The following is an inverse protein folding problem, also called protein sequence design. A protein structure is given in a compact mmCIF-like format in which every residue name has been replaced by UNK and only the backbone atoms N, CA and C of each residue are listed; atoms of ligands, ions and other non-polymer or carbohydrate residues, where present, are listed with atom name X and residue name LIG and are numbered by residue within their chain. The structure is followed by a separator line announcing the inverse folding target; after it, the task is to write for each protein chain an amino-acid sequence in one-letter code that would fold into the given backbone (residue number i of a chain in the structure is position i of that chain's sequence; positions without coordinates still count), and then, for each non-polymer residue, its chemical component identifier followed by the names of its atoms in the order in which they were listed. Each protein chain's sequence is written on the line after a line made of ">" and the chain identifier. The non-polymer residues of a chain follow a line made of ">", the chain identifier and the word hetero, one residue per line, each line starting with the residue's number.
data_IF_019069761820
#
_entry.id   IF_019069761820
#
_cell.length_a   1.000
_cell.length_b   1.000
_cell.length_c   1.000
_cell.angle_alpha   90.00
_cell.angle_beta   90.00
_cell.angle_gamma   90.00
#
_symmetry.space_group_name_H-M   'P 1'
#
loop_
_entity.id
_entity.type
_entity.pdbx_description
1 polymer ?
#
# COMPACT_ATOMS: atom_id res chain seq x y z
N UNK A 1 8.25 -20.95 -24.74
CA UNK A 1 8.50 -19.74 -24.62
C UNK A 1 9.61 -19.13 -24.35
N UNK A 2 9.99 -18.33 -25.04
CA UNK A 2 11.39 -17.67 -25.25
C UNK A 2 12.15 -17.49 -23.75
N UNK A 3 13.29 -17.36 -23.84
CA UNK A 3 14.25 -16.91 -22.47
C UNK A 3 15.18 -16.05 -23.08
N UNK A 4 14.95 -14.98 -22.25
CA UNK A 4 16.13 -13.46 -22.96
C UNK A 4 16.59 -13.70 -21.30
N UNK A 5 17.83 -13.41 -21.22
CA UNK A 5 19.09 -12.73 -20.45
C UNK A 5 19.19 -11.43 -20.22
N UNK A 6 19.25 -10.87 -18.75
CA UNK A 6 19.74 -9.35 -18.72
C UNK A 6 21.02 -9.50 -17.31
N UNK A 7 20.91 -8.66 -17.08
CA UNK A 7 22.46 -8.29 -16.55
C UNK A 7 21.00 -7.56 -15.19
N UNK A 8 21.93 -7.13 -13.76
CA UNK A 8 21.54 -6.05 -13.00
C UNK A 8 22.58 -5.82 -11.92
N UNK A 9 22.34 -4.87 -11.79
CA UNK A 9 23.70 -4.33 -10.81
C UNK A 9 22.86 -3.78 -9.69
N UNK A 10 23.34 -4.42 -8.34
CA UNK A 10 23.17 -3.96 -7.16
C UNK A 10 24.07 -3.26 -6.54
N UNK A 11 23.65 -2.59 -5.43
CA UNK A 11 24.63 -2.31 -4.21
C UNK A 11 24.76 -3.46 -3.53
N UNK A 12 26.10 -3.37 -2.65
CA UNK A 12 26.41 -4.43 -1.73
C UNK A 12 24.93 -4.52 -0.51
N UNK A 13 24.72 -4.12 -0.23
CA UNK A 13 23.33 -4.63 0.99
C UNK A 13 22.69 -4.94 0.05
N UNK A 14 21.95 -4.18 -0.63
CA UNK A 14 20.97 -4.74 -1.37
C UNK A 14 21.04 -6.17 -2.13
N UNK A 15 22.17 -6.69 -2.61
CA UNK A 15 22.80 -7.78 -3.41
C UNK A 15 22.59 -8.92 -2.09
N UNK A 16 23.69 -8.73 -0.79
CA UNK A 16 22.98 -9.36 -0.06
C UNK A 16 21.77 -9.87 0.69
N UNK A 17 21.24 -8.85 0.59
CA UNK A 17 19.15 -9.05 0.99
C UNK A 17 18.72 -9.81 -0.03
N UNK A 18 18.70 -9.77 -1.24
CA UNK A 18 18.84 -10.58 -2.26
C UNK A 18 18.94 -12.30 -2.08
N UNK A 19 20.43 -12.22 -1.85
CA UNK A 19 20.69 -13.57 -1.20
C UNK A 19 20.29 -14.04 0.26
N UNK A 20 19.81 -13.48 0.80
CA UNK A 20 19.13 -13.55 1.91
C UNK A 20 17.59 -14.23 1.86
N UNK A 21 16.97 -13.63 0.70
CA UNK A 21 15.53 -13.92 0.20
C UNK A 21 15.75 -15.02 -0.61
N UNK A 22 16.69 -15.68 -0.75
CA UNK A 22 16.89 -16.47 -1.71
C UNK A 22 17.02 -17.80 -0.67
N UNK A 23 17.81 -17.78 0.16
CA UNK A 23 18.04 -18.90 0.98
C UNK A 23 16.94 -19.01 1.89
N UNK A 24 16.27 -17.92 2.52
CA UNK A 24 15.34 -17.61 3.26
C UNK A 24 13.84 -18.67 2.83
N UNK A 25 13.72 -18.47 1.43
CA UNK A 25 12.49 -18.57 0.97
C UNK A 25 12.84 -20.05 -0.31
N UNK A 26 14.26 -20.96 -0.03
CA UNK A 26 14.40 -21.89 -1.00
C UNK A 26 14.78 -21.75 -2.50
N UNK A 27 14.82 -20.90 -2.96
CA UNK A 27 14.54 -20.43 -4.16
C UNK A 27 16.29 -21.10 -4.65
N UNK A 28 16.09 -21.97 -5.87
CA UNK A 28 17.34 -22.27 -6.50
C UNK A 28 18.78 -21.03 -6.38
N UNK A 29 17.97 -20.13 -7.06
CA UNK A 29 19.04 -19.34 -7.26
C UNK A 29 18.60 -17.71 -7.62
N UNK A 30 19.29 -16.70 -7.96
CA UNK A 30 18.87 -15.21 -7.71
C UNK A 30 17.63 -15.27 -9.07
N UNK A 31 17.90 -15.80 -10.06
CA UNK A 31 16.93 -15.67 -11.16
C UNK A 31 15.28 -15.63 -10.27
N UNK A 32 15.46 -16.95 -10.07
CA UNK A 32 14.24 -17.81 -9.63
C UNK A 32 13.26 -17.14 -8.08
N UNK A 33 14.47 -16.05 -8.11
CA UNK A 33 13.86 -15.01 -6.71
C UNK A 33 13.30 -14.16 -7.18
N UNK A 34 14.01 -13.66 -8.41
CA UNK A 34 13.33 -12.21 -9.42
C UNK A 34 12.10 -12.55 -10.06
N UNK A 35 12.41 -13.97 -10.69
CA UNK A 35 11.01 -14.23 -11.03
C UNK A 35 10.19 -14.31 -10.37
N UNK A 36 9.53 -14.50 -8.88
CA UNK A 36 9.06 -14.54 -8.30
C UNK A 36 8.39 -13.41 -7.94
N UNK A 37 9.14 -12.26 -7.26
CA UNK A 37 8.85 -10.96 -7.52
C UNK A 37 8.50 -10.14 -8.50
N UNK A 38 8.39 -10.79 -9.43
CA UNK A 38 8.02 -9.69 -10.49
C UNK A 38 6.32 -10.73 -10.99
N UNK A 39 6.66 -11.99 -10.97
CA UNK A 39 5.20 -12.37 -11.13
C UNK A 39 3.95 -11.88 -10.05
N UNK A 40 4.53 -12.03 -8.98
CA UNK A 40 3.73 -11.88 -7.37
C UNK A 40 3.35 -10.29 -7.44
N UNK A 41 4.41 -8.87 -8.30
CA UNK A 41 4.28 -7.99 -8.43
C UNK A 41 3.21 -7.77 -9.83
N UNK A 42 2.87 -8.49 -10.71
CA UNK A 42 1.83 -8.02 -12.12
C UNK A 42 0.58 -9.06 -11.27
N UNK A 43 0.25 -9.88 -10.66
CA UNK A 43 -0.70 -11.35 -10.08
C UNK A 43 -1.17 -9.43 -9.27
N UNK A 44 -0.63 -8.76 -8.25
CA UNK A 44 -1.29 -8.01 -7.53
C UNK A 44 -1.84 -7.11 -8.43
N UNK A 45 -1.09 -6.50 -9.50
CA UNK A 45 -1.60 -5.39 -10.12
C UNK A 45 -2.90 -6.01 -11.09
N UNK A 46 -2.61 -7.32 -11.67
CA UNK A 46 -4.44 -7.48 -12.41
C UNK A 46 -5.20 -7.96 -11.90
N UNK A 47 -4.97 -8.26 -10.40
CA UNK A 47 -6.26 -8.50 -9.60
C UNK A 47 -6.91 -7.09 -9.03
N UNK A 48 -5.62 -6.07 -8.76
CA UNK A 48 -6.03 -4.65 -8.49
C UNK A 48 -7.46 -3.88 -8.98
N UNK A 49 -7.44 -4.48 -10.35
CA UNK A 49 -7.73 -3.13 -11.54
C UNK A 49 -9.58 -3.52 -11.81
N UNK A 50 -10.08 -4.76 -11.48
CA UNK A 50 -11.19 -5.31 -11.31
C UNK A 50 -12.34 -6.17 -10.47
N UNK A 51 -11.37 -5.96 -9.10
CA UNK A 51 -12.08 -7.12 -8.30
C UNK A 51 -12.50 -6.29 -6.83
N UNK A 52 -13.56 -6.67 -6.39
CA UNK A 52 -14.30 -6.30 -5.24
C UNK A 52 -13.29 -6.45 -4.02
N UNK A 53 -12.85 -5.28 -3.17
CA UNK A 53 -11.76 -5.65 -1.78
C UNK A 53 -12.50 -5.11 -1.22
N UNK A 54 -11.53 -5.38 0.03
CA UNK A 54 -11.73 -4.50 1.36
C UNK A 54 -10.40 -4.51 2.12
N UNK A 55 -10.51 -3.32 2.50
CA UNK A 55 -9.00 -2.82 2.89
C UNK A 55 -8.76 -1.76 4.35
N UNK A 56 -7.43 -1.52 4.46
CA UNK A 56 -7.23 -0.44 5.50
C UNK A 56 -6.30 0.55 5.31
N UNK A 57 -7.13 1.97 4.89
CA UNK A 57 -6.58 3.08 4.83
C UNK A 57 -6.17 3.55 6.03
N UNK A 58 -4.62 4.00 6.08
CA UNK A 58 -4.02 4.64 7.66
C UNK A 58 -3.04 5.67 7.01
N UNK A 59 -3.26 7.16 7.46
CA UNK A 59 -2.99 7.89 7.71
C UNK A 59 -1.95 8.41 8.88
N UNK A 60 -0.77 9.06 9.09
CA UNK A 60 -0.07 9.32 10.03
C UNK A 60 0.12 11.09 9.75
N UNK A 61 -0.31 11.74 10.84
CA UNK A 61 -0.43 13.43 10.89
C UNK A 61 -0.36 13.98 11.87
N UNK A 62 0.31 15.28 12.47
CA UNK A 62 0.05 16.04 13.50
C UNK A 62 -1.04 15.96 14.39
N UNK A 63 -1.64 16.14 14.92
CA UNK A 63 -2.70 15.95 15.94
C UNK A 63 -3.39 17.56 15.74
N UNK A 64 -2.03 18.66 16.01
CA UNK A 64 -2.66 20.11 15.65
C UNK A 64 -2.87 20.43 14.64
N UNK A 65 -3.01 19.99 13.28
CA UNK A 65 -3.24 20.49 12.26
C UNK A 65 -4.40 19.75 11.69
N UNK A 66 -5.48 21.12 12.65
CA UNK A 66 -7.32 21.33 12.04
C UNK A 66 -7.42 20.99 10.52
N UNK A 67 -6.17 21.71 9.75
CA UNK A 67 -6.57 21.85 8.43
C UNK A 67 -6.59 20.37 7.94
N UNK A 68 -5.62 19.26 7.81
CA UNK A 68 -5.73 17.94 7.64
C UNK A 68 -6.61 17.46 8.44
N UNK A 69 -7.35 17.57 9.20
CA UNK A 69 -8.39 17.08 9.84
C UNK A 69 -9.86 17.10 8.58
N UNK A 70 -9.89 18.30 8.56
CA UNK A 70 -11.00 18.98 7.68
C UNK A 70 -11.19 18.64 6.21
N UNK A 71 -9.73 18.54 5.86
CA UNK A 71 -9.74 17.61 4.53
C UNK A 71 -9.59 16.83 4.20
N UNK A 72 -9.39 15.44 5.27
CA UNK A 72 -9.61 14.40 5.27
C UNK A 72 -11.36 13.99 5.38
N UNK A 73 -11.55 15.02 6.13
CA UNK A 73 -13.10 14.76 6.56
C UNK A 73 -14.28 15.38 5.45
N UNK A 74 -13.28 16.20 4.54
CA UNK A 74 -13.93 16.35 3.54
C UNK A 74 -13.66 15.58 2.07
N UNK A 75 -13.05 14.74 1.94
CA UNK A 75 -12.49 13.83 1.17
C UNK A 75 -13.67 12.43 1.45
N UNK A 76 -13.55 11.81 3.10
CA UNK A 76 -14.00 10.80 3.15
C UNK A 76 -15.50 11.15 2.86
N UNK A 77 -16.41 12.21 2.84
CA UNK A 77 -17.23 12.99 3.01
C UNK A 77 -17.85 12.46 1.22
N UNK A 78 -17.18 12.93 0.78
CA UNK A 78 -17.57 12.72 -0.68
C UNK A 78 -17.24 11.20 -1.11
N UNK A 79 -16.34 10.01 -0.21
CA UNK A 79 -16.52 8.46 -0.52
C UNK A 79 -17.05 7.75 0.11
N UNK A 80 -18.24 7.80 1.05
CA UNK A 80 -19.49 7.55 2.06
C UNK A 80 -19.36 6.12 1.11
N UNK A 81 -19.59 6.33 0.01
CA UNK A 81 -19.89 4.49 -0.35
C UNK A 81 -18.64 3.61 -0.19
N UNK A 82 -17.78 3.99 -0.32
CA UNK A 82 -16.29 2.98 -0.15
C UNK A 82 -15.91 2.91 1.38
N UNK A 83 -16.27 3.56 2.50
CA UNK A 83 -15.69 3.84 3.53
C UNK A 83 -16.53 2.91 4.44
N UNK A 84 -16.39 2.02 5.48
CA UNK A 84 -16.81 1.66 6.12
C UNK A 84 -17.05 2.03 7.85
N UNK A 85 -15.95 2.56 7.80
CA UNK A 85 -15.81 3.34 9.52
C UNK A 85 -14.56 3.87 9.31
N UNK A 86 -14.14 4.89 10.09
CA UNK A 86 -12.94 5.58 10.47
C UNK A 86 -12.77 6.10 11.60
N UNK A 87 -11.72 5.61 11.98
CA UNK A 87 -11.27 5.91 13.83
C UNK A 87 -10.03 6.64 13.98
N UNK A 88 -9.64 7.63 14.66
CA UNK A 88 -8.63 8.03 15.13
C UNK A 88 -8.33 7.98 16.02
N UNK A 89 -6.66 7.51 15.90
CA UNK A 89 -6.01 7.33 17.45
C UNK A 89 -4.87 8.07 17.96
N UNK A 90 -4.85 8.95 19.18
CA UNK A 90 -3.73 9.67 19.57
C UNK A 90 -2.45 8.97 19.90
N UNK A 91 -1.47 9.25 19.32
CA UNK A 91 -0.19 8.20 19.72
C UNK A 91 0.50 9.74 20.70
N UNK A 92 1.53 9.26 21.16
CA UNK A 92 2.67 9.76 21.77
C UNK A 92 3.57 10.90 21.11
N UNK A 93 3.56 11.81 21.24
CA UNK A 93 4.53 12.89 20.64
C UNK A 93 3.82 14.28 20.00
N UNK A 94 2.41 14.21 20.14
CA UNK A 94 0.82 14.80 18.82
C UNK A 94 0.81 14.45 17.81
N UNK A 95 1.31 12.98 17.80
CA UNK A 95 0.74 12.26 16.22
C UNK A 95 -0.75 11.57 16.57
N UNK A 96 -1.12 11.87 15.49
CA UNK A 96 -2.48 11.51 15.02
C UNK A 96 -2.21 10.05 14.06
N UNK A 97 -2.66 8.94 14.35
CA UNK A 97 -3.20 7.61 13.58
C UNK A 97 -4.56 7.69 13.03
N UNK A 98 -4.88 7.46 12.06
CA UNK A 98 -6.25 7.54 11.37
C UNK A 98 -6.50 6.59 10.17
N UNK A 99 -7.65 5.66 10.80
CA UNK A 99 -7.78 4.44 10.27
C UNK A 99 -8.97 4.58 9.93
N UNK A 100 -9.38 4.43 8.44
CA UNK A 100 -10.76 3.80 7.53
C UNK A 100 -10.49 2.54 6.79
N UNK A 101 -11.57 1.90 7.36
CA UNK A 101 -11.62 0.32 6.70
C UNK A 101 -13.01 0.89 5.56
N UNK A 102 -12.24 0.41 4.05
CA UNK A 102 -12.98 0.32 3.38
C UNK A 102 -13.03 -0.92 2.36
N UNK A 103 -14.53 -0.96 1.61
CA UNK A 103 -14.54 -1.72 0.27
C UNK A 103 -15.25 -1.19 -0.48
N UNK A 104 -14.75 -1.96 -1.45
CA UNK A 104 -15.25 -1.33 -3.54
C UNK A 104 -14.17 -2.08 -4.36
N UNK A 105 -14.21 -1.56 -5.51
CA UNK A 105 -13.57 -1.89 -6.27
C UNK A 105 -11.90 -1.18 -5.97
N UNK A 106 -11.03 -2.15 -6.36
CA UNK A 106 -9.63 -1.94 -6.03
C UNK A 106 -8.87 -0.28 -6.43
N UNK A 107 -9.57 -0.26 -7.99
CA UNK A 107 -8.80 1.30 -8.44
C UNK A 107 -9.46 2.44 -7.90
N UNK A 108 -10.97 2.13 -7.34
CA UNK A 108 -11.58 3.22 -6.57
C UNK A 108 -10.89 3.27 -5.07
N UNK A 109 -10.56 2.22 -4.76
CA UNK A 109 -10.25 1.91 -3.49
C UNK A 109 -8.25 2.68 -3.42
N UNK A 110 -8.00 2.14 -4.62
CA UNK A 110 -5.97 2.86 -5.17
C UNK A 110 -6.19 4.68 -5.01
N UNK A 111 -7.14 5.26 -5.88
CA UNK A 111 -7.94 6.46 -5.94
C UNK A 111 -7.88 7.40 -4.88
N UNK A 112 -9.00 6.87 -3.30
CA UNK A 112 -8.94 6.89 -2.22
C UNK A 112 -8.10 7.23 -1.54
N UNK A 113 -7.09 6.29 -1.20
CA UNK A 113 -6.34 6.54 -0.92
C UNK A 113 -4.91 7.04 -1.24
N UNK A 114 -4.84 7.70 -2.34
CA UNK A 114 -4.18 8.03 -3.44
C UNK A 114 -4.48 9.94 -2.74
N UNK A 115 -5.53 9.96 -3.09
CA UNK A 115 -5.86 11.79 -2.40
C UNK A 115 -5.69 11.54 -1.02
N UNK A 116 -6.17 10.81 -0.01
CA UNK A 116 -5.73 10.98 1.33
C UNK A 116 -3.96 10.97 1.44
N UNK A 117 -3.34 10.11 1.11
CA UNK A 117 -1.45 10.08 1.35
C UNK A 117 -1.12 11.59 0.34
N UNK A 118 -1.72 12.27 -0.21
CA UNK A 118 -1.17 13.29 -1.09
C UNK A 118 -1.60 14.62 -0.26
N UNK A 119 -2.24 14.68 0.61
CA UNK A 119 -2.97 16.00 1.25
C UNK A 119 -1.41 16.47 2.45
N UNK A 120 -1.27 17.87 1.60
CA UNK A 120 -0.19 18.19 2.24
C UNK A 120 0.16 18.44 3.87
N UNK A 121 1.40 17.84 4.33
CA UNK A 121 1.34 17.03 5.82
C UNK A 121 1.07 15.76 6.45
N UNK A 122 0.14 15.35 5.75
CA UNK A 122 0.41 13.92 5.83
C UNK A 122 1.79 13.29 5.96
N UNK A 123 2.32 12.70 6.98
CA UNK A 123 3.96 12.17 7.27
C UNK A 123 3.99 10.70 6.36
N UNK A 124 3.11 9.84 6.94
CA UNK A 124 2.58 8.45 6.18
C UNK A 124 1.67 7.86 5.79
N UNK A 125 1.74 7.10 5.23
CA UNK A 125 -0.09 6.49 4.60
C UNK A 125 0.49 5.32 3.94
N UNK A 126 -1.19 4.59 3.64
CA UNK A 126 -0.79 3.02 3.00
C UNK A 126 -1.94 2.80 3.21
N UNK A 127 -2.57 2.34 1.84
CA UNK A 127 -3.61 0.77 1.49
C UNK A 127 -3.25 -0.47 1.37
N UNK A 128 -4.21 -1.09 2.37
CA UNK A 128 -3.90 -2.76 2.44
C UNK A 128 -4.74 -3.39 2.11
N UNK A 129 -4.72 -4.12 1.28
CA UNK A 129 -5.98 -4.55 0.69
C UNK A 129 -5.91 -5.92 0.23
N UNK A 130 -7.54 -6.76 0.49
CA UNK A 130 -7.34 -8.14 -0.13
C UNK A 130 -8.55 -8.61 -0.63
N UNK A 131 -8.99 -9.58 -1.28
CA UNK A 131 -9.66 -9.80 -2.13
C UNK A 131 -11.10 -10.23 -1.08
N UNK A 132 -12.10 -9.55 -1.45
CA UNK A 132 -13.52 -9.74 -0.42
C UNK A 132 -14.50 -10.90 -1.54
N UNK A 133 -13.96 -11.48 -1.94
CA UNK A 133 -14.81 -12.11 -3.16
C UNK A 133 -14.16 -13.80 -3.41
#
# INVERSE_FOLDING_TARGET
>A
MALKRFGVSLEDELLESLDSFVLENGFANRSQAIRFLVEKSLAEKKWQCNHIVAGTIFIIYEQKRSDIRNHIAKIELQHQNLILSSSAYYLSGGITLQVSTVLGEAKNLTALADMLTSIKGIRHGKLLMSRAE
#
